data_IF_249311871078
#
_entry.id   IF_249311871078
#
_cell.length_a   1.000
_cell.length_b   1.000
_cell.length_c   1.000
_cell.angle_alpha   90.00
_cell.angle_beta   90.00
_cell.angle_gamma   90.00
#
_symmetry.space_group_name_H-M   'P 1'
#
loop_
_entity.id
_entity.type
_entity.pdbx_description
1 polymer ?
#
# COMPACT_ATOMS: atom_id res chain seq x y z
N UNK A 1 17.93 4.33 -28.19
CA UNK A 1 16.98 3.07 -27.91
C UNK A 1 16.36 3.61 -26.89
N UNK A 2 14.80 3.47 -26.72
CA UNK A 2 13.58 3.86 -25.90
C UNK A 2 13.90 2.18 -24.63
N UNK A 3 13.81 2.49 -23.59
CA UNK A 3 13.71 1.42 -22.26
C UNK A 3 12.96 1.78 -21.63
N UNK A 4 11.92 0.56 -21.40
CA UNK A 4 10.99 0.77 -20.74
C UNK A 4 11.10 0.88 -19.36
N UNK A 5 10.45 1.62 -18.49
CA UNK A 5 10.73 1.56 -16.95
C UNK A 5 10.14 -0.35 -16.11
N UNK A 6 11.36 -0.28 -15.51
CA UNK A 6 11.33 -1.07 -14.54
C UNK A 6 10.03 -1.50 -14.23
N UNK A 7 9.55 -0.67 -13.06
CA UNK A 7 8.18 -0.52 -11.94
C UNK A 7 7.55 0.95 -12.05
N UNK A 8 6.71 0.49 -12.40
CA UNK A 8 5.32 1.79 -11.45
C UNK A 8 5.01 1.93 -9.93
N UNK A 9 5.52 0.57 -9.59
CA UNK A 9 4.97 0.62 -8.29
C UNK A 9 6.03 0.83 -7.38
N UNK A 10 5.99 1.73 -6.78
CA UNK A 10 6.90 2.49 -5.54
C UNK A 10 6.81 2.11 -4.21
N UNK A 11 7.44 0.59 -3.90
CA UNK A 11 6.93 0.25 -2.74
C UNK A 11 7.24 1.22 -1.08
N UNK A 12 8.30 2.55 -1.22
CA UNK A 12 8.65 3.27 -0.42
C UNK A 12 7.64 4.16 -0.61
N UNK A 13 6.54 4.45 -1.23
CA UNK A 13 5.59 5.19 -1.56
C UNK A 13 4.22 4.95 -0.90
N UNK A 14 2.85 5.89 -0.80
CA UNK A 14 1.88 5.50 -0.26
C UNK A 14 1.01 5.55 -1.89
N UNK A 15 1.61 5.00 -2.88
CA UNK A 15 0.66 5.73 -4.12
C UNK A 15 0.39 3.93 -4.67
N UNK A 16 -0.86 3.76 -4.34
CA UNK A 16 -1.75 2.23 -4.75
C UNK A 16 -2.46 2.34 -6.31
N UNK A 17 -2.29 1.16 -7.21
CA UNK A 17 -2.94 1.78 -8.37
C UNK A 17 -3.76 0.57 -8.44
N UNK A 18 -5.03 0.88 -9.36
CA UNK A 18 -5.98 -0.30 -9.65
C UNK A 18 -5.22 -1.04 -10.73
N UNK A 19 -5.77 -2.36 -10.86
CA UNK A 19 -4.90 -3.21 -11.99
C UNK A 19 -5.52 -2.29 -13.48
N UNK A 20 -6.83 -1.65 -13.99
CA UNK A 20 -6.96 -0.96 -14.54
C UNK A 20 -5.70 0.36 -14.84
N UNK A 21 -5.23 1.05 -14.11
CA UNK A 21 -4.43 2.19 -13.87
C UNK A 21 -3.02 1.67 -14.16
N UNK A 22 -2.02 -0.09 -13.15
CA UNK A 22 -1.24 -0.41 -13.73
C UNK A 22 -1.25 -1.09 -15.77
N UNK A 23 -2.23 -1.00 -15.93
CA UNK A 23 -2.87 -1.17 -17.51
C UNK A 23 -2.44 -0.20 -18.22
N UNK A 24 -3.20 0.72 -17.77
CA UNK A 24 -3.25 2.03 -18.95
C UNK A 24 -1.56 2.48 -18.67
N UNK A 25 -1.10 2.51 -17.59
CA UNK A 25 0.65 2.99 -17.59
C UNK A 25 1.32 1.69 -18.30
N UNK A 26 1.20 0.12 -18.60
CA UNK A 26 2.19 -0.16 -19.65
C UNK A 26 1.96 -0.31 -20.77
N UNK A 27 0.48 0.66 -21.22
CA UNK A 27 -0.26 0.31 -22.61
C UNK A 27 0.88 1.86 -23.19
N UNK A 28 0.73 2.82 -22.18
CA UNK A 28 1.38 4.46 -22.25
C UNK A 28 3.39 3.97 -22.77
N UNK A 29 3.30 3.10 -21.79
CA UNK A 29 5.27 3.00 -21.98
C UNK A 29 5.48 2.05 -23.43
N UNK A 30 4.79 0.90 -23.36
CA UNK A 30 5.12 0.25 -25.11
C UNK A 30 4.35 1.77 -26.29
N UNK A 31 3.39 2.43 -26.26
CA UNK A 31 3.13 3.68 -27.01
C UNK A 31 4.44 4.85 -27.08
N UNK A 32 5.27 4.57 -25.90
CA UNK A 32 6.42 5.44 -26.48
C UNK A 32 7.05 4.88 -27.64
N UNK A 33 7.65 3.47 -27.68
CA UNK A 33 8.30 3.16 -28.73
C UNK A 33 7.40 2.57 -30.21
N UNK A 34 6.31 2.08 -29.55
CA UNK A 34 5.41 1.48 -30.91
C UNK A 34 4.26 2.29 -30.83
N UNK A 35 4.25 3.68 -32.04
CA UNK A 35 2.66 4.07 -31.98
C UNK A 35 1.55 3.27 -32.08
N UNK A 36 0.50 3.71 -31.85
CA UNK A 36 -1.21 2.80 -31.60
C UNK A 36 -0.78 2.64 -33.60
N UNK A 37 -0.77 3.35 -34.37
CA UNK A 37 -0.69 3.31 -35.60
C UNK A 37 0.25 1.93 -36.11
N UNK A 38 1.11 2.08 -36.15
CA UNK A 38 2.34 1.38 -36.01
C UNK A 38 1.80 -0.01 -35.38
N UNK A 39 1.25 -0.28 -34.21
CA UNK A 39 0.52 -1.54 -33.22
C UNK A 39 -0.23 -2.58 -34.67
N UNK A 40 -1.15 -1.53 -34.74
CA UNK A 40 -2.37 -1.51 -35.68
C UNK A 40 -1.92 -2.38 -36.54
N UNK A 41 -0.90 -2.05 -37.57
CA UNK A 41 -0.58 -2.12 -38.66
C UNK A 41 0.12 -3.45 -38.65
N UNK A 42 0.77 -3.60 -37.76
CA UNK A 42 1.66 -4.88 -37.30
C UNK A 42 0.73 -5.91 -36.53
N UNK A 43 -0.03 -5.86 -36.30
CA UNK A 43 -1.34 -6.63 -35.81
C UNK A 43 -1.87 -7.15 -37.07
N UNK A 44 -2.35 -6.18 -37.82
CA UNK A 44 -2.89 -6.61 -39.50
C UNK A 44 -2.09 -7.22 -40.48
N UNK A 45 -0.90 -6.95 -40.23
CA UNK A 45 0.60 -7.92 -40.55
C UNK A 45 0.39 -9.17 -40.02
N UNK A 46 0.70 -9.49 -38.92
CA UNK A 46 0.59 -10.57 -38.60
C UNK A 46 -0.72 -11.77 -39.11
N UNK A 47 -1.89 -10.76 -38.58
CA UNK A 47 -2.98 -11.49 -39.79
C UNK A 47 -3.27 -12.06 -40.49
N UNK A 48 -2.26 -11.20 -41.78
CA UNK A 48 -2.41 -11.59 -42.96
C UNK A 48 -0.81 -12.25 -43.46
N UNK A 49 0.11 -12.13 -42.50
CA UNK A 49 1.47 -12.72 -43.01
C UNK A 49 1.44 -14.74 -43.20
N UNK A 50 0.34 -15.42 -42.83
CA UNK A 50 0.10 -16.73 -43.10
C UNK A 50 -0.07 -16.76 -44.68
N UNK A 51 -0.60 -15.87 -45.33
CA UNK A 51 -1.31 -16.22 -46.44
C UNK A 51 -0.55 -15.18 -47.91
N UNK A 52 0.77 -14.53 -47.43
CA UNK A 52 1.88 -14.10 -48.33
C UNK A 52 2.86 -14.77 -48.75
N UNK A 53 3.11 -14.70 -49.61
CA UNK A 53 4.24 -14.78 -50.02
C UNK A 53 5.74 -13.89 -49.47
N UNK A 54 6.56 -14.24 -49.10
CA UNK A 54 7.31 -14.09 -48.89
C UNK A 54 8.86 -13.07 -49.68
N UNK A 55 8.60 -13.53 -50.79
CA UNK A 55 9.58 -13.58 -52.17
C UNK A 55 7.99 -12.28 -52.58
N UNK A 56 7.17 -12.35 -52.91
CA UNK A 56 6.74 -11.35 -53.68
C UNK A 56 6.14 -9.99 -52.69
N UNK A 57 6.04 -10.27 -51.84
CA UNK A 57 5.49 -9.06 -50.50
C UNK A 57 6.13 -7.69 -49.91
N UNK A 58 6.27 -6.69 -50.70
CA UNK A 58 6.78 -5.50 -50.56
C UNK A 58 7.01 -5.46 -48.68
N UNK A 59 8.51 -5.19 -48.66
CA UNK A 59 9.02 -5.15 -47.08
C UNK A 59 8.77 -6.17 -46.12
N UNK A 60 8.10 -7.49 -46.71
CA UNK A 60 8.17 -8.69 -46.06
C UNK A 60 9.23 -9.07 -44.31
N UNK A 61 10.12 -8.96 -45.09
CA UNK A 61 11.52 -9.22 -44.15
C UNK A 61 11.51 -8.16 -43.72
N UNK A 62 11.37 -6.65 -43.53
CA UNK A 62 11.41 -5.55 -42.61
C UNK A 62 10.50 -5.51 -41.59
N UNK A 63 9.01 -5.56 -42.20
CA UNK A 63 7.67 -6.00 -41.57
C UNK A 63 7.60 -7.33 -40.68
N UNK A 64 8.58 -8.38 -41.02
CA UNK A 64 8.91 -9.91 -40.29
C UNK A 64 9.61 -9.28 -38.79
N UNK A 65 10.70 -8.57 -38.74
CA UNK A 65 11.36 -8.24 -37.96
C UNK A 65 10.70 -7.57 -37.11
N UNK A 66 9.60 -5.92 -37.81
CA UNK A 66 9.20 -4.91 -37.09
C UNK A 66 8.18 -5.89 -35.92
N UNK A 67 7.61 -7.41 -36.34
CA UNK A 67 6.75 -7.81 -35.71
C UNK A 67 7.06 -8.49 -34.88
N UNK A 68 8.34 -9.30 -34.90
CA UNK A 68 9.15 -9.94 -34.17
C UNK A 68 9.59 -9.40 -32.78
N UNK A 69 10.05 -7.58 -32.89
CA UNK A 69 10.53 -6.84 -31.83
C UNK A 69 9.09 -6.26 -31.31
N UNK A 70 8.23 -5.97 -31.91
CA UNK A 70 6.72 -5.80 -31.22
C UNK A 70 6.25 -7.00 -30.14
N UNK A 71 6.63 -8.12 -30.84
CA UNK A 71 6.39 -9.17 -30.15
C UNK A 71 6.71 -9.20 -28.77
N UNK A 72 7.76 -9.05 -28.47
CA UNK A 72 9.02 -9.04 -27.43
C UNK A 72 8.94 -8.16 -26.34
N UNK A 73 8.78 -6.83 -27.13
CA UNK A 73 8.35 -5.91 -26.21
C UNK A 73 6.80 -5.83 -25.52
N UNK A 74 6.35 -6.43 -26.11
CA UNK A 74 4.71 -6.51 -25.46
C UNK A 74 4.91 -7.47 -25.02
N UNK A 75 5.73 -8.44 -24.73
CA UNK A 75 5.66 -9.60 -23.56
C UNK A 75 6.83 -9.01 -22.39
N UNK A 76 7.75 -7.59 -22.41
CA UNK A 76 8.38 -7.37 -21.84
C UNK A 76 7.05 -6.39 -21.13
N UNK A 77 6.78 -5.81 -21.53
CA UNK A 77 5.42 -4.56 -20.52
C UNK A 77 4.54 -5.82 -19.76
N UNK A 78 4.37 -6.66 -20.60
CA UNK A 78 3.15 -7.41 -20.14
C UNK A 78 3.54 -8.05 -18.90
N UNK A 79 5.11 -8.79 -18.57
CA UNK A 79 5.63 -9.62 -17.36
C UNK A 79 6.14 -8.51 -16.61
N UNK A 80 6.34 -7.16 -16.76
CA UNK A 80 6.47 -6.02 -16.07
C UNK A 80 4.98 -5.71 -15.28
N UNK A 81 4.13 -5.59 -16.41
CA UNK A 81 2.68 -5.35 -15.48
C UNK A 81 2.53 -6.18 -14.14
N UNK A 82 2.60 -8.03 -14.71
CA UNK A 82 2.00 -8.99 -13.88
C UNK A 82 3.29 -8.71 -12.12
N UNK A 83 4.52 -8.06 -12.63
CA UNK A 83 5.20 -8.01 -11.84
C UNK A 83 4.68 -7.14 -10.83
N UNK A 84 4.05 -5.68 -11.41
CA UNK A 84 3.92 -4.49 -10.47
C UNK A 84 2.99 -4.96 -9.97
N UNK A 85 1.93 -5.88 -10.44
CA UNK A 85 0.51 -6.12 -10.03
C UNK A 85 0.87 -6.46 -8.62
N UNK A 86 1.57 -7.38 -8.51
CA UNK A 86 2.29 -8.41 -7.32
C UNK A 86 2.45 -7.24 -6.19
N UNK A 87 3.80 -6.20 -7.06
CA UNK A 87 4.01 -5.16 -6.19
C UNK A 87 3.16 -4.61 -5.33
N UNK A 88 2.40 -4.05 -6.31
CA UNK A 88 0.86 -3.01 -5.62
C UNK A 88 0.54 -3.80 -5.02
N UNK A 89 0.00 -5.17 -4.85
CA UNK A 89 -1.12 -6.05 -3.81
C UNK A 89 0.19 -5.88 -2.35
N UNK A 90 1.22 -6.31 -2.22
CA UNK A 90 2.23 -5.93 -1.33
C UNK A 90 1.94 -4.49 -0.44
N UNK A 91 2.00 -3.99 -1.39
CA UNK A 91 2.23 -2.26 -1.20
C UNK A 91 1.08 -2.12 -0.06
N UNK A 92 -0.39 -2.47 -1.01
CA UNK A 92 -1.94 -2.57 -0.13
C UNK A 92 -1.69 -3.02 1.24
N UNK A 93 -1.25 -4.37 1.36
CA UNK A 93 -1.57 -4.96 2.49
C UNK A 93 -0.25 -4.15 3.33
N UNK A 94 0.89 -4.15 3.04
CA UNK A 94 1.68 -2.91 3.77
C UNK A 94 1.19 -1.86 4.77
N UNK A 95 0.41 -1.30 3.36
CA UNK A 95 0.33 0.06 4.11
C UNK A 95 -1.59 -0.01 4.84
N UNK A 96 -2.23 -1.38 4.69
CA UNK A 96 -2.96 -2.08 5.87
C UNK A 96 -2.68 -2.05 7.04
N UNK A 97 -1.69 -2.89 7.02
CA UNK A 97 -1.40 -3.42 8.52
C UNK A 97 -0.69 -2.17 9.37
N UNK A 98 0.46 -0.97 8.20
CA UNK A 98 0.96 0.42 9.33
C UNK A 98 -0.90 0.69 9.96
N UNK A 99 -1.46 0.99 9.01
CA UNK A 99 -2.67 1.43 9.28
C UNK A 99 -3.25 0.75 10.90
N UNK A 100 -3.59 -0.43 10.71
CA UNK A 100 -4.03 -1.21 11.75
C UNK A 100 -3.44 -0.89 12.90
N UNK A 101 -1.72 -1.30 13.17
CA UNK A 101 -1.10 -0.77 13.92
C UNK A 101 -1.29 0.67 14.69
N UNK A 102 -1.10 1.40 13.91
CA UNK A 102 -1.69 2.99 14.43
C UNK A 102 -2.71 3.16 14.87
N UNK A 103 -3.87 2.59 14.12
CA UNK A 103 -5.40 2.27 14.77
C UNK A 103 -5.40 1.65 15.73
N UNK A 104 -4.84 0.12 16.01
CA UNK A 104 -5.32 -0.56 17.60
C UNK A 104 -4.40 0.29 18.54
N UNK A 105 -2.69 1.09 18.46
CA UNK A 105 -2.39 1.89 20.04
C UNK A 105 -3.68 3.14 19.99
N UNK A 106 -3.94 3.46 18.68
CA UNK A 106 -5.04 5.11 19.77
C UNK A 106 -6.45 4.15 20.12
N UNK A 107 -7.11 2.94 19.42
CA UNK A 107 -8.00 2.03 20.18
C UNK A 107 -7.54 2.24 21.59
N UNK A 108 -6.32 1.35 22.33
CA UNK A 108 -5.90 1.30 23.13
C UNK A 108 -6.07 1.95 24.11
N UNK A 109 -5.42 3.26 23.72
CA UNK A 109 -5.23 4.55 24.58
C UNK A 109 -6.68 4.90 24.95
N UNK A 110 -7.71 5.04 24.33
CA UNK A 110 -9.64 5.89 24.07
C UNK A 110 -9.79 4.70 24.82
N UNK A 111 -9.78 3.40 25.13
CA UNK A 111 -10.45 2.17 25.83
C UNK A 111 -9.87 2.46 27.39
N UNK A 112 -8.55 2.18 27.23
CA UNK A 112 -8.03 2.27 28.56
C UNK A 112 -7.75 3.51 29.03
N UNK A 113 -7.69 4.52 28.48
CA UNK A 113 -6.82 5.67 29.02
C UNK A 113 -5.30 5.57 29.22
N UNK A 114 -5.01 6.95 29.88
CA UNK A 114 -3.66 6.91 30.05
C UNK A 114 -3.21 8.14 31.65
N UNK A 115 -3.12 7.66 32.80
CA UNK A 115 -2.23 8.96 33.59
C UNK A 115 -1.40 9.58 32.74
N UNK A 116 -1.72 10.88 33.22
CA UNK A 116 -0.51 12.02 33.62
C UNK A 116 1.24 11.63 34.17
N UNK A 117 1.73 12.09 33.19
CA UNK A 117 3.24 11.43 33.66
C UNK A 117 4.00 13.46 33.46
N UNK A 118 3.99 13.45 34.83
CA UNK A 118 5.28 14.72 35.03
C UNK A 118 6.19 14.80 34.64
N UNK A 119 6.63 15.90 33.78
CA UNK A 119 8.24 16.46 33.23
C UNK A 119 9.24 15.61 34.32
N UNK A 120 9.92 14.88 33.85
CA UNK A 120 11.40 14.47 34.29
C UNK A 120 12.66 15.43 33.97
N UNK A 121 13.04 16.17 34.59
CA UNK A 121 14.36 16.76 33.96
C UNK A 121 15.42 15.90 33.71
N UNK A 122 16.84 16.33 32.72
CA UNK A 122 17.48 15.34 32.69
C UNK A 122 18.62 15.95 34.30
N UNK A 123 18.89 15.38 34.51
CA UNK A 123 20.06 15.16 35.69
C UNK A 123 21.90 14.20 35.12
N UNK A 124 22.60 15.66 35.76
CA UNK A 124 23.87 14.63 35.08
C UNK A 124 24.80 14.59 35.99
N UNK A 125 25.98 13.76 36.38
CA UNK A 125 26.19 13.49 37.53
C UNK A 125 27.59 14.62 37.35
N UNK A 126 27.45 15.83 38.30
CA UNK A 126 29.10 16.80 38.40
C UNK A 126 29.92 16.61 38.76
N UNK A 127 30.51 15.11 38.88
CA UNK A 127 32.19 14.78 39.32
C UNK A 127 32.57 14.39 37.48
N UNK A 128 31.55 13.71 37.20
CA UNK A 128 31.92 12.53 36.06
C UNK A 128 31.29 13.56 34.80
N UNK A 129 30.07 14.19 34.47
CA UNK A 129 29.60 14.36 33.41
C UNK A 129 28.45 13.74 32.79
N UNK A 130 28.84 13.13 33.32
CA UNK A 130 27.78 11.63 32.95
C UNK A 130 26.47 11.78 32.80
N UNK A 131 25.23 11.62 32.10
CA UNK A 131 23.92 12.01 32.31
C UNK A 131 23.02 10.73 32.96
N UNK A 132 23.22 11.19 34.06
CA UNK A 132 22.20 10.07 35.01
C UNK A 132 21.01 9.70 35.23
N UNK A 133 19.94 10.81 34.80
CA UNK A 133 18.95 10.63 34.36
C UNK A 133 18.38 11.19 33.13
N UNK A 134 17.67 10.89 31.91
CA UNK A 134 17.49 11.23 30.48
C UNK A 134 16.23 12.19 30.88
N UNK A 135 15.83 12.93 30.27
CA UNK A 135 15.02 14.16 30.05
C UNK A 135 13.55 13.06 29.50
N UNK A 136 12.24 13.25 30.51
CA UNK A 136 11.36 12.45 30.40
C UNK A 136 9.84 13.63 29.84
N UNK A 137 9.76 14.23 28.85
CA UNK A 137 8.82 15.18 28.44
C UNK A 137 7.30 15.08 28.97
N UNK A 138 6.62 15.99 29.85
CA UNK A 138 5.28 15.53 30.42
C UNK A 138 4.63 15.18 29.52
N UNK A 139 3.56 14.18 30.10
CA UNK A 139 2.62 13.66 28.96
C UNK A 139 1.27 13.83 29.61
N UNK A 140 0.19 14.80 29.09
CA UNK A 140 -1.25 14.73 29.29
C UNK A 140 -2.14 13.73 29.40
N UNK A 141 -2.91 13.39 30.44
CA UNK A 141 -3.51 12.15 31.14
C UNK A 141 -4.79 12.01 29.37
N UNK A 142 -5.53 10.90 29.30
CA UNK A 142 -6.32 10.61 28.59
C UNK A 142 -7.25 9.70 29.62
N UNK A 143 -8.67 10.40 29.39
CA UNK A 143 -9.86 9.79 30.07
C UNK A 143 -9.96 8.09 29.55
N UNK A 144 -10.07 7.40 30.07
CA UNK A 144 -11.09 5.96 29.72
C UNK A 144 -12.19 6.03 29.42
N UNK A 145 -12.82 5.50 28.39
CA UNK A 145 -13.86 4.83 27.66
C UNK A 145 -14.81 4.72 28.77
N UNK A 146 -16.28 5.12 28.92
CA UNK A 146 -16.84 4.99 30.37
C UNK A 146 -17.55 3.54 29.50
N UNK A 147 -17.65 2.65 30.53
CA UNK A 147 -18.21 0.77 30.44
C UNK A 147 -19.78 1.32 29.96
N UNK A 148 -20.34 1.85 30.86
CA UNK A 148 -21.83 2.18 30.94
C UNK A 148 -22.01 3.41 30.91
N UNK A 149 -23.29 4.07 30.29
CA UNK A 149 -23.85 5.31 30.13
C UNK A 149 -25.17 5.11 30.49
N UNK A 150 -25.78 6.65 30.82
CA UNK A 150 -27.24 6.75 30.99
C UNK A 150 -27.48 6.90 30.11
N UNK A 151 -29.09 6.42 29.84
CA UNK A 151 -29.62 6.52 28.55
C UNK A 151 -31.30 6.39 28.81
N UNK A 152 -32.01 6.39 28.13
CA UNK A 152 -33.58 6.27 28.32
C UNK A 152 -34.20 5.27 27.43
N UNK A 153 -34.93 4.70 28.29
CA UNK A 153 -35.93 3.86 27.58
C UNK A 153 -37.33 4.16 26.84
N UNK A 154 -37.97 3.03 25.94
CA UNK A 154 -39.34 3.59 25.66
C UNK A 154 -40.70 3.76 26.01
N UNK A 155 -40.36 4.10 28.05
CA UNK A 155 -41.15 4.59 28.75
C UNK A 155 -40.88 5.52 29.33
N UNK A 156 -39.41 6.22 28.99
CA UNK A 156 -39.16 7.64 29.22
C UNK A 156 -38.45 7.39 30.45
N UNK A 157 -37.94 6.54 31.15
CA UNK A 157 -37.33 6.05 32.76
C UNK A 157 -36.02 5.99 32.17
N UNK A 158 -34.71 6.48 33.05
CA UNK A 158 -33.34 6.21 33.30
C UNK A 158 -32.92 5.03 32.89
N UNK A 159 -32.40 4.92 32.14
CA UNK A 159 -31.31 2.82 32.40
C UNK A 159 -29.92 3.12 31.98
N UNK A 160 -29.07 2.57 33.14
CA UNK A 160 -27.78 2.33 32.92
C UNK A 160 -27.61 1.14 31.48
N UNK A 161 -27.31 1.73 30.64
CA UNK A 161 -26.67 0.18 29.06
C UNK A 161 -25.18 0.57 28.93
N UNK A 162 -24.67 -0.28 28.51
CA UNK A 162 -23.53 -0.64 28.03
C UNK A 162 -22.95 0.75 27.28
N UNK A 163 -21.85 1.25 27.15
CA UNK A 163 -21.64 2.32 25.94
C UNK A 163 -21.65 1.75 24.75
N UNK A 164 -22.18 2.17 23.64
CA UNK A 164 -22.16 2.08 22.57
C UNK A 164 -20.78 2.28 21.77
N UNK A 165 -20.07 3.72 22.17
CA UNK A 165 -19.05 3.85 21.90
C UNK A 165 -17.93 2.70 21.88
N UNK A 166 -17.64 2.31 23.41
CA UNK A 166 -16.82 1.19 23.80
C UNK A 166 -17.42 -0.22 23.21
N UNK A 167 -18.07 -0.55 23.16
CA UNK A 167 -18.78 -1.58 21.74
C UNK A 167 -17.81 -1.67 20.39
N UNK A 168 -18.50 -0.57 19.92
CA UNK A 168 -17.23 -0.32 18.83
C UNK A 168 -16.04 0.12 18.99
N UNK A 169 -15.65 0.44 19.90
CA UNK A 169 -13.94 1.02 19.87
C UNK A 169 -13.50 -0.82 19.75
N UNK A 170 -14.18 -1.38 20.80
CA UNK A 170 -14.19 -3.18 20.63
C UNK A 170 -14.04 -4.00 19.94
N UNK A 171 -14.91 -3.65 18.57
CA UNK A 171 -15.02 -4.62 17.30
C UNK A 171 -13.72 -3.96 16.41
N UNK A 172 -13.82 -2.34 16.50
CA UNK A 172 -12.50 -1.92 15.44
C UNK A 172 -11.55 -2.65 16.37
N UNK A 173 -11.05 -2.52 17.28
CA UNK A 173 -9.88 -3.60 17.90
C UNK A 173 -9.48 -4.91 17.56
N UNK A 174 -10.71 -5.28 17.91
CA UNK A 174 -10.30 -6.80 17.28
C UNK A 174 -9.98 -6.92 15.26
N UNK A 175 -10.89 -6.13 14.72
CA UNK A 175 -10.44 -5.65 13.16
C UNK A 175 -9.12 -5.23 13.34
N UNK A 176 -8.57 -4.77 13.68
CA UNK A 176 -7.17 -3.72 13.75
C UNK A 176 -6.70 -4.66 13.87
N UNK A 177 -6.54 -6.14 15.19
CA UNK A 177 -5.66 -6.91 15.31
C UNK A 177 -5.91 -8.20 14.63
N UNK A 178 -6.89 -8.60 13.58
CA UNK A 178 -7.23 -9.54 12.48
C UNK A 178 -6.06 -9.20 11.55
N UNK A 179 -5.96 -7.93 10.82
CA UNK A 179 -5.41 -7.31 10.23
C UNK A 179 -3.70 -7.82 10.60
N UNK A 180 -3.68 -6.97 11.99
CA UNK A 180 -2.08 -7.58 12.35
C UNK A 180 -1.88 -8.97 12.69
N UNK A 181 -2.26 -10.01 12.73
CA UNK A 181 -2.39 -10.75 12.84
C UNK A 181 -2.89 -11.61 11.36
N UNK A 182 -2.73 -11.30 10.51
CA UNK A 182 -2.86 -11.82 9.17
C UNK A 182 -1.55 -11.48 8.03
N UNK A 183 -0.90 -10.53 8.64
CA UNK A 183 0.26 -10.16 7.76
C UNK A 183 1.27 -10.85 7.42
N UNK A 184 1.39 -10.66 6.22
CA UNK A 184 2.45 -12.09 5.82
C UNK A 184 4.01 -11.83 6.44
N UNK A 185 4.83 -12.26 6.55
CA UNK A 185 6.38 -12.20 7.03
C UNK A 185 7.11 -11.21 5.87
N UNK A 186 6.07 -11.47 4.42
CA UNK A 186 6.76 -9.87 3.02
C UNK A 186 5.82 -8.61 3.70
N UNK A 187 5.27 -8.71 4.76
CA UNK A 187 4.62 -7.42 4.95
C UNK A 187 5.17 -6.91 5.51
N UNK A 188 5.55 -7.87 6.91
CA UNK A 188 6.18 -7.40 8.00
C UNK A 188 7.56 -6.85 7.57
N UNK A 189 8.01 -7.45 6.86
CA UNK A 189 9.66 -6.76 6.56
C UNK A 189 10.05 -5.45 6.00
N UNK A 190 8.67 -5.99 4.64
CA UNK A 190 8.61 -4.50 4.04
C UNK A 190 8.14 -3.31 4.94
N UNK A 191 6.82 -3.29 5.86
CA UNK A 191 6.78 -2.44 7.24
C UNK A 191 7.90 -2.20 7.88
N UNK A 192 8.60 -3.05 8.52
CA UNK A 192 10.08 -2.59 9.13
C UNK A 192 10.73 -1.46 8.43
N UNK A 193 11.14 -1.99 6.98
CA UNK A 193 12.04 -0.85 6.11
C UNK A 193 11.53 0.37 5.89
N UNK A 194 10.32 0.34 5.85
CA UNK A 194 9.61 1.83 5.61
C UNK A 194 9.53 2.47 7.29
N UNK A 195 9.60 1.98 8.25
CA UNK A 195 9.80 2.87 9.51
C UNK A 195 11.22 3.06 10.16
N UNK A 196 12.20 2.89 9.18
CA UNK A 196 13.49 3.36 9.38
C UNK A 196 13.70 4.61 8.78
#
# INVERSE_FOLDING_TARGET
MITFADSHVDLMGSVTFTPQELQRRWDRELQKKWRKEVQDNLRDFMQIKPSLDPETFPQYAQNDVLLSDFISDKQTCYQRRLADEVKNELLITTIAYEHAVRRKAELELMIDGRDAVAEVPEETDPETGEVTQTYVPPVTAVEPLATTIESVDESGDPVTITNPALTQALADLADAQAVIDDASGEVLTLAAERAL
#
